data_IF_334641094840
#
_entry.id   IF_334641094840
#
_cell.length_a   1.000
_cell.length_b   1.000
_cell.length_c   1.000
_cell.angle_alpha   90.00
_cell.angle_beta   90.00
_cell.angle_gamma   90.00
#
_symmetry.space_group_name_H-M   'P 1'
#
loop_
_entity.id
_entity.type
_entity.pdbx_description
1 polymer ?
#
# COMPACT_ATOMS: atom_id res chain seq x y z
N UNK A 1 4.65 35.66 3.69
CA UNK A 1 4.89 35.08 4.64
C UNK A 1 6.03 35.66 5.44
N UNK A 2 5.19 35.62 7.36
CA UNK A 2 6.00 36.65 8.07
C UNK A 2 7.01 35.69 8.55
N UNK A 3 6.27 34.28 9.37
CA UNK A 3 6.77 33.44 9.96
C UNK A 3 6.15 32.02 9.23
N UNK A 4 6.56 30.92 9.56
CA UNK A 4 6.15 29.52 9.60
C UNK A 4 6.08 28.83 10.92
N UNK A 5 5.85 27.83 11.33
CA UNK A 5 6.15 27.31 12.74
C UNK A 5 5.67 25.90 11.93
N UNK A 6 6.88 25.06 12.31
CA UNK A 6 7.01 23.09 11.98
C UNK A 6 7.19 22.96 13.26
N UNK A 7 5.85 21.37 13.49
CA UNK A 7 6.11 21.06 15.15
C UNK A 7 6.74 19.29 14.41
N UNK A 8 6.81 18.70 14.83
CA UNK A 8 7.32 17.38 14.55
C UNK A 8 6.69 16.39 15.96
N UNK A 9 6.22 15.60 15.65
CA UNK A 9 5.09 14.51 16.39
C UNK A 9 5.98 13.44 16.72
N UNK A 10 6.42 13.04 18.16
CA UNK A 10 7.32 11.90 18.38
C UNK A 10 6.87 10.17 17.99
N UNK A 11 5.47 10.55 17.58
CA UNK A 11 5.55 8.96 17.31
C UNK A 11 5.68 8.50 15.75
N UNK A 12 6.05 9.84 14.76
CA UNK A 12 6.93 9.18 13.55
C UNK A 12 8.29 8.81 13.91
N UNK A 13 9.07 9.23 14.75
CA UNK A 13 10.01 8.59 15.16
C UNK A 13 10.36 7.12 15.64
N UNK A 14 9.55 7.27 16.50
CA UNK A 14 9.42 6.03 16.97
C UNK A 14 8.95 4.54 16.05
N UNK A 15 7.65 5.30 15.16
CA UNK A 15 7.73 4.09 13.54
C UNK A 15 9.17 3.96 12.91
N UNK A 16 9.72 4.96 12.26
CA UNK A 16 10.41 4.60 11.44
C UNK A 16 11.85 3.94 12.10
N UNK A 17 12.39 4.49 13.46
CA UNK A 17 13.16 3.64 14.13
C UNK A 17 12.44 2.26 14.32
N UNK A 18 11.54 1.97 14.61
CA UNK A 18 10.73 0.27 14.74
C UNK A 18 10.80 -0.16 13.38
N UNK A 19 10.63 0.50 12.50
CA UNK A 19 10.54 -0.33 11.22
C UNK A 19 12.33 -0.64 10.61
N UNK A 20 13.13 0.14 11.30
CA UNK A 20 14.55 0.02 10.64
C UNK A 20 15.16 -1.16 11.92
N UNK A 21 14.78 -1.20 12.52
CA UNK A 21 15.24 -2.06 13.95
C UNK A 21 14.52 -3.26 13.46
N UNK A 22 13.18 -3.37 12.78
CA UNK A 22 12.76 -4.85 12.07
C UNK A 22 13.29 -5.41 11.26
N UNK A 23 13.99 -4.56 10.42
CA UNK A 23 14.58 -5.11 9.16
C UNK A 23 16.27 -5.56 9.09
N UNK A 24 17.01 -4.56 9.94
CA UNK A 24 18.48 -5.06 9.95
C UNK A 24 18.77 -5.81 11.61
N UNK A 25 17.87 -5.20 12.92
CA UNK A 25 18.21 -5.87 14.22
C UNK A 25 18.59 -4.40 14.75
N UNK A 26 18.45 -4.72 15.94
CA UNK A 26 18.85 -3.43 17.32
C UNK A 26 20.17 -3.46 17.67
N UNK A 27 20.98 -4.43 17.01
CA UNK A 27 22.53 -4.70 17.36
C UNK A 27 23.31 -3.84 16.08
N UNK A 28 22.86 -3.43 15.23
CA UNK A 28 23.21 -2.01 14.43
C UNK A 28 23.25 -0.68 15.08
N UNK A 29 21.99 -0.70 15.81
CA UNK A 29 21.73 0.96 16.40
C UNK A 29 23.09 1.53 16.85
N UNK A 30 22.91 2.29 16.77
CA UNK A 30 24.06 3.98 17.32
C UNK A 30 25.46 2.70 16.75
N UNK A 31 25.89 2.58 15.41
CA UNK A 31 27.15 1.97 14.89
C UNK A 31 27.59 3.53 14.01
N UNK A 32 26.69 3.90 14.03
CA UNK A 32 27.08 5.11 12.59
C UNK A 32 27.46 4.39 11.44
N UNK A 33 27.00 3.20 11.11
CA UNK A 33 26.73 2.35 9.33
C UNK A 33 26.04 3.16 8.75
N UNK A 34 25.88 2.28 7.50
CA UNK A 34 24.83 3.24 6.80
C UNK A 34 23.55 1.97 6.77
N UNK A 35 23.74 1.35 7.22
CA UNK A 35 22.38 0.29 8.35
C UNK A 35 22.19 0.53 9.38
N UNK A 36 22.23 2.16 10.04
CA UNK A 36 21.91 2.30 11.55
C UNK A 36 20.81 2.64 11.34
N UNK A 37 19.57 1.94 12.52
CA UNK A 37 18.31 1.99 12.77
C UNK A 37 17.93 3.67 12.93
N UNK A 38 19.01 4.08 13.63
CA UNK A 38 18.77 5.64 14.11
C UNK A 38 19.11 6.62 13.14
N UNK A 39 20.44 6.60 12.37
CA UNK A 39 20.87 7.62 11.75
C UNK A 39 19.81 7.52 10.32
N UNK A 40 19.22 6.04 9.97
CA UNK A 40 18.34 5.81 8.85
C UNK A 40 17.01 6.45 9.45
N UNK A 41 16.31 6.62 10.43
CA UNK A 41 15.19 7.58 11.25
C UNK A 41 15.39 9.06 11.23
N UNK A 42 16.95 9.46 11.76
CA UNK A 42 17.21 10.48 11.45
C UNK A 42 16.83 11.34 10.17
N UNK A 43 17.43 10.61 8.93
CA UNK A 43 17.48 10.78 7.77
C UNK A 43 15.98 11.38 7.06
N UNK A 44 14.99 10.37 7.53
CA UNK A 44 13.62 10.78 7.69
C UNK A 44 13.45 11.70 8.02
N UNK A 45 13.85 12.15 9.39
CA UNK A 45 13.48 13.22 9.65
C UNK A 45 13.91 14.36 9.38
N UNK A 46 15.32 14.59 8.61
CA UNK A 46 15.70 15.44 7.86
C UNK A 46 14.96 15.59 6.54
N UNK A 47 14.62 14.99 5.75
CA UNK A 47 13.84 14.80 5.02
C UNK A 47 12.44 15.50 5.73
N UNK A 48 11.95 14.95 6.53
CA UNK A 48 10.30 15.58 7.04
C UNK A 48 10.55 17.05 7.52
N UNK A 49 11.33 17.24 7.67
CA UNK A 49 12.05 18.90 8.33
C UNK A 49 11.71 19.65 7.01
N UNK A 50 12.70 18.98 6.05
CA UNK A 50 12.53 20.29 5.04
C UNK A 50 11.10 19.71 4.37
N UNK A 51 10.51 19.29 4.37
CA UNK A 51 8.97 18.82 3.76
C UNK A 51 8.03 19.73 4.35
N UNK A 52 8.31 20.12 5.50
CA UNK A 52 7.34 20.66 6.46
C UNK A 52 7.57 22.45 6.36
N UNK A 53 8.56 22.57 6.28
CA UNK A 53 9.40 23.97 5.68
C UNK A 53 8.94 24.33 3.78
N UNK A 54 9.09 23.08 3.42
CA UNK A 54 8.11 23.58 1.72
C UNK A 54 6.52 24.01 2.61
N UNK A 55 5.95 23.44 3.07
CA UNK A 55 4.50 23.73 2.95
C UNK A 55 4.44 25.33 4.27
N UNK A 56 5.09 25.77 5.09
CA UNK A 56 5.63 26.59 5.61
C UNK A 56 5.56 28.31 4.59
N UNK A 57 6.65 27.63 3.77
CA UNK A 57 6.30 28.18 2.20
C UNK A 57 6.13 28.15 1.43
N UNK A 58 4.34 28.10 1.53
CA UNK A 58 3.41 27.85 0.57
C UNK A 58 3.25 26.60 -0.55
N UNK A 59 4.24 25.70 -0.61
CA UNK A 59 4.11 24.25 -1.35
C UNK A 59 3.45 23.25 -1.00
N UNK A 60 2.68 23.22 -2.66
CA UNK A 60 1.76 21.99 -2.02
C UNK A 60 2.70 20.42 -2.45
N UNK A 61 2.40 19.27 -1.70
CA UNK A 61 2.72 18.06 -2.15
C UNK A 61 2.64 17.90 -3.84
N UNK A 62 3.83 16.90 -4.38
CA UNK A 62 3.48 16.58 -5.14
C UNK A 62 4.49 14.94 -5.37
N UNK A 63 3.30 14.40 -5.65
CA UNK A 63 3.66 12.71 -5.48
C UNK A 63 3.88 11.80 -6.93
N UNK A 64 4.36 12.71 -8.09
CA UNK A 64 4.97 12.09 -8.84
C UNK A 64 6.06 12.43 -8.88
N UNK A 65 7.14 13.14 -7.74
CA UNK A 65 8.26 13.00 -7.57
C UNK A 65 9.55 12.12 -7.59
N UNK A 66 8.63 10.99 -6.66
CA UNK A 66 9.61 9.90 -6.88
C UNK A 66 9.90 9.05 -8.02
N UNK A 67 8.91 9.40 -8.98
CA UNK A 67 9.47 8.75 -10.61
C UNK A 67 10.47 9.39 -11.47
N UNK A 68 11.39 10.35 -10.47
CA UNK A 68 12.46 11.20 -11.37
C UNK A 68 13.37 10.88 -10.02
N UNK A 69 14.03 10.43 -9.53
CA UNK A 69 14.79 10.31 -8.60
C UNK A 69 14.96 11.18 -7.04
N UNK A 70 13.78 10.95 -6.37
CA UNK A 70 13.27 11.51 -5.63
C UNK A 70 13.29 12.97 -5.65
N UNK A 71 12.66 13.50 -6.51
CA UNK A 71 12.47 14.96 -7.48
C UNK A 71 12.48 16.05 -6.39
N UNK A 72 11.46 15.66 -4.87
CA UNK A 72 10.77 16.51 -4.42
C UNK A 72 11.09 16.15 -2.37
N UNK A 73 11.02 16.64 -1.95
CA UNK A 73 10.67 17.04 -0.43
C UNK A 73 8.98 16.62 -0.61
N UNK A 74 8.92 17.82 -0.91
CA UNK A 74 7.29 18.06 -0.89
C UNK A 74 6.30 16.14 -1.54
N UNK A 75 7.17 15.43 -1.58
CA UNK A 75 6.64 13.82 -1.62
C UNK A 75 7.08 12.94 -0.39
N UNK A 76 5.75 11.90 -0.40
CA UNK A 76 5.96 10.93 1.01
C UNK A 76 6.77 9.86 0.42
N UNK A 77 7.82 9.81 0.30
CA UNK A 77 8.64 8.84 0.10
C UNK A 77 8.47 7.21 1.17
N UNK A 78 8.73 6.57 0.44
CA UNK A 78 8.86 5.24 1.62
C UNK A 78 10.62 4.92 1.59
N UNK A 79 10.88 4.48 2.70
CA UNK A 79 12.29 4.02 2.87
C UNK A 79 12.44 3.14 1.10
N UNK A 80 13.93 3.58 0.30
CA UNK A 80 14.24 2.93 -0.71
C UNK A 80 15.19 2.06 0.03
N UNK A 81 14.82 1.00 0.57
CA UNK A 81 15.56 -0.80 0.29
C UNK A 81 15.53 -1.87 -0.79
N UNK A 82 16.60 -2.09 -0.91
CA UNK A 82 16.78 -3.02 -2.17
C UNK A 82 17.24 -4.57 -1.05
N UNK A 83 17.48 -5.50 -2.23
CA UNK A 83 18.25 -6.87 -1.52
C UNK A 83 19.03 -6.83 -3.06
N UNK A 84 20.59 -6.45 -2.32
CA UNK A 84 21.42 -6.80 -3.70
C UNK A 84 22.52 -7.88 -2.93
N UNK A 85 22.75 -8.56 -3.61
CA UNK A 85 23.82 -9.98 -3.60
C UNK A 85 23.72 -10.75 -1.68
N UNK A 86 21.62 -11.05 -1.62
CA UNK A 86 20.90 -11.44 -0.89
C UNK A 86 21.12 -10.52 0.61
N UNK A 87 21.32 -9.52 0.81
CA UNK A 87 21.53 -8.60 1.81
C UNK A 87 20.53 -7.33 1.43
N UNK A 88 19.91 -6.65 2.33
CA UNK A 88 19.54 -5.45 2.68
C UNK A 88 20.55 -4.19 2.10
N UNK A 89 19.96 -3.65 1.17
CA UNK A 89 21.05 -2.24 0.54
C UNK A 89 20.68 -1.20 1.20
N UNK A 90 20.99 -0.03 2.37
CA UNK A 90 20.26 1.09 2.62
C UNK A 90 21.07 2.18 2.25
N UNK A 91 21.87 2.34 1.25
CA UNK A 91 22.89 3.12 0.52
C UNK A 91 21.82 4.31 0.08
N UNK A 92 20.77 4.26 -0.31
CA UNK A 92 20.43 5.22 -0.59
C UNK A 92 18.45 5.62 -0.48
N UNK A 93 18.44 4.94 0.80
CA UNK A 93 17.07 5.27 1.88
C UNK A 93 16.33 6.07 1.52
N UNK A 94 17.26 7.69 1.74
CA UNK A 94 15.87 8.88 1.83
C UNK A 94 16.63 9.68 0.84
N UNK A 95 16.77 10.80 0.18
CA UNK A 95 16.94 12.01 -0.57
C UNK A 95 17.83 12.83 0.34
N UNK A 96 18.88 13.41 0.12
CA UNK A 96 19.59 14.02 1.02
C UNK A 96 19.30 15.46 0.02
N UNK A 97 18.69 16.78 1.27
CA UNK A 97 18.46 18.17 0.47
C UNK A 97 17.59 18.30 -0.40
N UNK A 98 17.10 19.19 -0.90
CA UNK A 98 15.89 18.99 -1.89
C UNK A 98 16.24 19.22 -2.92
N UNK A 99 15.01 18.45 -3.81
CA UNK A 99 14.79 17.97 -5.19
C UNK A 99 14.77 19.21 -6.09
N UNK A 100 14.43 18.35 -7.61
CA UNK A 100 15.08 19.31 -8.33
C UNK A 100 13.79 20.15 -8.83
N UNK A 101 12.35 19.46 -8.65
CA UNK A 101 11.08 20.18 -8.40
C UNK A 101 10.77 21.23 -7.42
N UNK A 102 11.55 21.29 -6.34
CA UNK A 102 11.38 21.99 -5.16
C UNK A 102 12.44 23.17 -5.65
N UNK A 103 13.88 22.65 -6.19
CA UNK A 103 14.27 24.08 -6.80
C UNK A 103 13.81 24.83 -8.01
N UNK A 104 13.14 24.38 -8.66
CA UNK A 104 11.85 24.64 -9.55
C UNK A 104 10.89 25.39 -8.96
N UNK A 105 9.85 24.93 -8.37
CA UNK A 105 9.08 25.42 -7.21
C UNK A 105 9.32 27.01 -6.84
N UNK A 106 10.94 26.94 -5.72
CA UNK A 106 10.93 27.99 -5.38
C UNK A 106 11.36 28.95 -6.22
N UNK A 107 12.10 28.72 -7.53
CA UNK A 107 12.27 29.85 -8.52
C UNK A 107 11.14 30.45 -8.99
N UNK A 108 9.88 29.55 -9.40
CA UNK A 108 8.93 30.17 -10.12
C UNK A 108 8.00 30.87 -9.22
N UNK A 109 8.30 30.50 -8.18
CA UNK A 109 7.38 31.40 -6.74
C UNK A 109 7.94 32.46 -6.61
N UNK A 110 9.20 32.25 -6.08
CA UNK A 110 9.80 33.27 -5.45
C UNK A 110 11.21 34.31 -6.21
N UNK A 111 11.67 33.69 -7.33
CA UNK A 111 11.74 34.22 -8.34
C UNK A 111 11.45 35.86 -8.87
N UNK A 112 12.54 37.08 -8.91
CA UNK A 112 11.77 38.24 -9.60
C UNK A 112 12.13 37.89 -10.67
N UNK A 113 10.81 37.45 -11.78
CA UNK A 113 10.93 37.11 -12.89
C UNK A 113 9.89 38.06 -13.74
N UNK A 114 10.28 38.34 -14.56
CA UNK A 114 8.94 38.72 -15.91
C UNK A 114 8.43 37.44 -16.34
N UNK A 115 6.86 37.80 -16.90
CA UNK A 115 6.19 36.65 -17.28
C UNK A 115 6.29 35.60 -18.13
N UNK A 116 7.25 36.73 -19.18
CA UNK A 116 7.98 35.44 -20.15
C UNK A 116 9.38 34.65 -19.21
N UNK A 117 10.01 34.97 -18.64
CA UNK A 117 10.96 34.30 -17.69
C UNK A 117 10.14 33.37 -17.07
N UNK A 118 9.32 33.77 -16.50
CA UNK A 118 8.57 32.62 -15.24
C UNK A 118 7.70 31.21 -16.53
N UNK A 119 7.33 31.75 -17.58
CA UNK A 119 6.82 30.70 -18.64
C UNK A 119 8.12 29.54 -18.98
N UNK A 120 9.13 30.40 -19.21
CA UNK A 120 10.47 29.94 -19.78
C UNK A 120 10.79 28.65 -18.80
N UNK A 121 10.87 29.22 -17.54
CA UNK A 121 11.00 28.17 -16.40
C UNK A 121 9.87 27.12 -16.13
N UNK A 122 8.46 27.33 -16.54
CA UNK A 122 7.60 26.01 -16.46
C UNK A 122 8.35 25.25 -17.67
N UNK A 123 8.57 25.64 -19.33
CA UNK A 123 9.04 25.04 -20.22
C UNK A 123 9.99 23.87 -19.91
N UNK A 124 11.01 24.79 -19.31
CA UNK A 124 12.09 23.96 -19.12
C UNK A 124 11.86 22.96 -18.02
N UNK A 125 11.08 22.83 -17.05
CA UNK A 125 10.69 21.44 -15.97
C UNK A 125 9.94 21.02 -16.88
N UNK A 126 8.77 20.98 -17.87
CA UNK A 126 8.73 19.64 -18.71
C UNK A 126 9.26 19.33 -19.42
N UNK A 127 10.17 20.10 -19.83
CA UNK A 127 11.64 19.46 -21.05
C UNK A 127 12.24 18.69 -20.55
N UNK A 128 12.28 18.79 -18.59
CA UNK A 128 13.00 17.43 -17.84
C UNK A 128 12.19 16.68 -17.24
N UNK A 129 11.02 16.91 -17.89
CA UNK A 129 9.77 15.75 -17.22
C UNK A 129 9.85 15.68 -15.92
N UNK A 130 9.95 17.26 -15.05
CA UNK A 130 9.16 17.00 -13.75
C UNK A 130 7.91 17.09 -13.77
N UNK A 131 7.02 16.12 -13.14
CA UNK A 131 5.47 15.87 -13.59
C UNK A 131 5.03 16.12 -11.90
N UNK A 132 3.51 16.50 -11.96
CA UNK A 132 3.27 16.83 -10.88
C UNK A 132 1.65 16.04 -10.87
N UNK A 133 1.44 15.77 -9.94
CA UNK A 133 0.41 15.23 -9.25
C UNK A 133 -0.33 15.20 -7.92
N UNK A 134 -1.12 16.14 -7.68
CA UNK A 134 -1.74 16.68 -6.58
C UNK A 134 -2.14 15.51 -5.75
N UNK A 135 -2.87 16.08 -4.05
CA UNK A 135 -3.36 14.81 -3.29
C UNK A 135 -4.67 13.99 -3.82
N UNK A 136 -5.68 15.29 -4.41
CA UNK A 136 -6.66 14.55 -4.92
C UNK A 136 -6.43 13.37 -5.84
N UNK A 137 -5.38 13.39 -6.41
CA UNK A 137 -4.84 12.43 -7.59
C UNK A 137 -4.39 10.97 -6.99
N UNK A 138 -3.52 11.51 -6.15
CA UNK A 138 -2.25 10.38 -5.63
C UNK A 138 -2.49 9.33 -4.21
N UNK A 139 -3.69 10.69 -3.28
CA UNK A 139 -4.02 9.89 -1.85
C UNK A 139 -5.04 8.60 -1.54
N UNK A 140 -6.03 8.66 -2.45
CA UNK A 140 -7.32 7.52 -2.45
C UNK A 140 -6.66 6.24 -3.17
N UNK A 141 -6.71 5.34 -2.71
CA UNK A 141 -6.25 4.09 -3.69
C UNK A 141 -6.95 3.95 -4.79
N UNK A 142 -8.26 4.43 -4.89
CA UNK A 142 -9.07 4.29 -6.35
C UNK A 142 -8.66 5.45 -7.29
N UNK A 143 -7.64 6.30 -7.06
CA UNK A 143 -7.49 7.06 -7.97
C UNK A 143 -6.77 6.43 -9.32
N UNK A 144 -6.48 7.14 -10.26
CA UNK A 144 -5.96 6.83 -11.81
C UNK A 144 -4.67 6.76 -11.91
N UNK A 145 -3.94 7.84 -11.73
CA UNK A 145 -2.77 7.97 -11.96
C UNK A 145 -1.87 7.54 -11.66
N UNK A 146 -0.85 6.49 -12.64
CA UNK A 146 0.00 5.61 -12.68
C UNK A 146 0.97 6.37 -11.48
N UNK A 147 1.54 7.35 -11.82
CA UNK A 147 2.91 7.64 -10.96
C UNK A 147 2.47 8.95 -9.55
N UNK A 148 1.16 8.96 -9.54
CA UNK A 148 0.67 9.50 -8.11
C UNK A 148 0.64 8.58 -7.04
N UNK A 149 1.35 8.32 -6.17
CA UNK A 149 1.52 7.65 -5.35
C UNK A 149 2.26 8.24 -3.81
N UNK A 150 1.44 7.38 -2.57
CA UNK A 150 2.26 7.92 -1.42
C UNK A 150 3.22 6.21 -1.33
N UNK A 151 4.25 6.83 -0.07
CA UNK A 151 4.89 5.67 0.31
C UNK A 151 5.67 4.98 -0.55
N UNK A 152 5.84 5.50 -1.71
CA UNK A 152 6.98 4.36 -2.75
C UNK A 152 8.06 5.25 -3.21
N UNK A 153 8.29 4.44 -4.07
CA UNK A 153 10.21 5.17 -4.69
C UNK A 153 9.81 4.17 -6.49
N UNK A 154 10.72 5.26 -6.78
CA UNK A 154 10.91 4.90 -8.55
C UNK A 154 9.95 5.38 -9.33
N UNK A 155 10.26 5.34 -10.56
CA UNK A 155 9.65 5.58 -11.48
C UNK A 155 8.54 4.10 -12.57
N UNK A 156 8.75 2.97 -11.56
CA UNK A 156 7.82 1.85 -12.08
C UNK A 156 7.70 1.06 -10.80
N UNK A 157 5.99 1.59 -10.49
CA UNK A 157 5.30 1.05 -8.75
C UNK A 157 5.34 -0.11 -9.08
N UNK A 158 5.04 -1.44 -10.24
CA UNK A 158 5.71 -2.64 -10.29
C UNK A 158 6.61 -3.31 -9.89
N UNK A 159 7.74 -2.96 -10.48
CA UNK A 159 8.78 -3.11 -10.05
C UNK A 159 9.33 -3.18 -8.30
N UNK A 160 8.80 -1.59 -7.79
CA UNK A 160 8.51 -1.22 -6.67
C UNK A 160 8.01 -2.04 -5.65
N UNK A 161 6.78 -2.76 -5.82
CA UNK A 161 6.14 -4.06 -5.44
C UNK A 161 7.11 -5.58 -5.12
N UNK A 162 7.84 -5.45 -6.28
CA UNK A 162 8.74 -6.75 -6.39
C UNK A 162 9.82 -6.47 -5.53
N UNK A 163 10.67 -5.49 -5.26
CA UNK A 163 11.44 -5.20 -4.93
C UNK A 163 11.01 -4.96 -2.77
N UNK A 164 9.58 -4.79 -2.94
CA UNK A 164 9.01 -4.46 -1.40
C UNK A 164 9.01 -5.93 -0.79
N UNK A 165 8.27 -6.84 -1.72
CA UNK A 165 7.96 -8.25 -1.57
C UNK A 165 9.70 -9.00 -1.33
N UNK A 166 10.43 -8.61 -1.97
CA UNK A 166 12.00 -9.10 -1.96
C UNK A 166 12.23 -8.81 -0.49
N UNK A 167 12.45 -7.19 0.04
CA UNK A 167 12.86 -7.48 1.35
C UNK A 167 11.98 -7.79 2.20
N UNK A 168 10.94 -7.47 1.92
CA UNK A 168 9.57 -8.24 3.22
C UNK A 168 9.97 -9.88 3.30
N UNK A 169 10.36 -10.81 2.42
CA UNK A 169 10.62 -11.94 2.69
C UNK A 169 11.90 -12.52 3.00
N UNK A 170 13.36 -11.70 2.74
CA UNK A 170 14.72 -11.43 3.29
C UNK A 170 14.23 -11.31 5.00
N UNK A 171 13.38 -10.07 5.15
CA UNK A 171 13.13 -9.55 6.57
C UNK A 171 12.37 -10.63 7.50
N UNK A 172 11.46 -11.28 7.15
CA UNK A 172 10.77 -12.37 7.65
C UNK A 172 11.89 -13.46 7.94
N UNK A 173 12.52 -14.25 6.60
CA UNK A 173 13.66 -15.00 7.17
C UNK A 173 14.73 -15.23 8.02
N UNK A 174 15.40 -13.86 8.18
CA UNK A 174 16.18 -12.93 9.39
C UNK A 174 14.99 -12.36 11.08
N UNK A 175 14.41 -13.06 10.43
CA UNK A 175 13.32 -12.24 11.91
C UNK A 175 13.58 -13.14 13.19
N UNK A 176 14.16 -12.25 14.16
CA UNK A 176 14.76 -13.04 15.23
C UNK A 176 14.51 -11.68 16.74
N UNK A 177 14.93 -12.48 17.86
CA UNK A 177 15.02 -12.02 18.79
C UNK A 177 15.89 -10.34 19.25
N UNK A 178 16.81 -10.66 18.09
CA UNK A 178 18.03 -9.57 17.79
C UNK A 178 17.13 -7.97 17.44
N UNK A 179 15.61 -8.14 16.84
CA UNK A 179 14.69 -7.60 16.34
C UNK A 179 14.12 -6.58 17.66
N UNK A 180 14.83 -6.92 18.73
CA UNK A 180 13.98 -6.03 19.96
C UNK A 180 15.36 -6.23 21.12
N UNK A 181 15.62 -5.06 21.68
CA UNK A 181 16.96 -4.83 22.40
C UNK A 181 16.93 -5.71 23.71
N UNK A 182 18.31 -6.32 24.27
CA UNK A 182 18.37 -6.96 25.12
C UNK A 182 17.64 -6.75 26.60
N UNK A 183 17.11 -7.73 27.16
CA UNK A 183 16.34 -7.10 28.21
C UNK A 183 14.91 -7.05 28.25
N UNK A 184 14.17 -6.54 27.08
CA UNK A 184 13.19 -6.59 26.52
C UNK A 184 12.16 -7.46 26.47
N UNK A 185 11.06 -7.72 26.96
CA UNK A 185 10.19 -8.56 26.78
C UNK A 185 9.58 -9.19 25.28
N UNK A 186 9.96 -10.64 25.21
CA UNK A 186 9.76 -10.89 24.03
C UNK A 186 8.45 -10.74 22.94
N UNK A 187 7.51 -10.48 23.89
CA UNK A 187 6.19 -10.00 23.35
C UNK A 187 5.99 -8.90 22.79
N UNK A 188 7.15 -8.08 22.78
CA UNK A 188 7.31 -6.41 21.85
C UNK A 188 7.81 -7.16 20.09
N UNK A 189 8.15 -8.18 20.47
CA UNK A 189 8.09 -8.47 18.92
C UNK A 189 7.24 -8.55 18.14
N UNK A 190 5.70 -8.89 18.71
CA UNK A 190 4.42 -8.83 18.10
C UNK A 190 4.20 -7.32 17.48
N UNK A 191 5.14 -6.29 18.04
CA UNK A 191 4.66 -4.89 17.27
C UNK A 191 5.84 -4.91 16.27
N UNK A 192 6.94 -5.13 16.23
CA UNK A 192 8.05 -5.29 15.31
C UNK A 192 7.60 -6.02 13.83
N UNK A 193 7.36 -7.53 14.21
CA UNK A 193 6.34 -8.07 13.20
C UNK A 193 5.41 -7.14 12.11
N UNK A 194 4.37 -6.65 12.84
CA UNK A 194 3.49 -6.17 11.84
C UNK A 194 4.21 -4.74 10.88
N UNK A 195 4.77 -4.14 10.89
CA UNK A 195 5.73 -3.69 9.61
C UNK A 195 6.23 -4.01 9.34
N UNK A 196 6.58 -4.67 9.24
CA UNK A 196 7.83 -6.20 8.56
C UNK A 196 7.10 -6.86 7.85
N UNK A 197 5.85 -7.60 8.18
CA UNK A 197 4.63 -8.14 7.87
C UNK A 197 3.82 -7.67 6.54
N UNK A 198 3.90 -6.31 7.01
CA UNK A 198 3.37 -5.57 6.11
C UNK A 198 3.74 -4.83 4.70
N UNK A 199 5.20 -4.79 5.43
CA UNK A 199 5.98 -4.23 4.35
C UNK A 199 5.90 -3.51 2.59
N UNK A 200 4.75 -4.48 2.12
CA UNK A 200 4.62 -4.34 0.90
C UNK A 200 3.33 -3.19 0.56
N UNK A 201 2.79 -2.84 1.52
CA UNK A 201 1.25 -2.84 1.96
C UNK A 201 1.09 -1.44 1.03
N UNK A 202 1.95 -0.11 0.76
CA UNK A 202 2.03 0.85 -0.27
C UNK A 202 2.52 0.79 -1.50
N UNK A 203 3.15 -0.19 -1.63
CA UNK A 203 3.48 -0.82 -3.41
C UNK A 203 2.25 -1.73 -3.96
N UNK A 204 2.03 -2.07 -3.39
CA UNK A 204 0.53 -2.87 -3.31
C UNK A 204 -0.31 -2.02 -3.99
N UNK A 205 -0.54 -0.89 -3.34
CA UNK A 205 -1.58 0.33 -3.73
C UNK A 205 -1.00 1.33 -4.35
N UNK A 206 0.47 1.01 -4.87
CA UNK A 206 1.14 2.05 -5.95
C UNK A 206 1.00 1.07 -7.62
N UNK A 207 1.39 -0.23 -7.17
CA UNK A 207 1.46 -1.45 -8.70
C UNK A 207 -0.25 -1.30 -8.81
N UNK A 208 -0.94 -1.34 -8.15
CA UNK A 208 -2.74 -0.88 -8.39
C UNK A 208 -2.84 -0.20 -9.30
N UNK A 209 -2.58 1.11 -9.16
CA UNK A 209 -3.10 1.96 -9.73
C UNK A 209 -3.11 1.98 -11.68
N UNK A 210 -2.11 0.76 -11.69
CA UNK A 210 -1.93 0.51 -13.26
C UNK A 210 -2.69 -0.07 -13.69
N UNK A 211 -3.35 -1.08 -12.98
CA UNK A 211 -4.63 -1.25 -13.01
C UNK A 211 -5.96 -0.43 -13.25
N UNK A 212 -6.50 -0.42 -14.46
CA UNK A 212 -7.23 1.14 -14.76
C UNK A 212 -6.69 2.13 -14.56
N UNK A 213 -5.66 2.15 -15.26
CA UNK A 213 -5.03 3.74 -14.57
C UNK A 213 -4.90 4.51 -15.75
N UNK A 214 -4.41 5.60 -15.46
CA UNK A 214 -4.92 6.71 -16.85
C UNK A 214 -3.86 8.11 -16.29
N UNK A 215 -2.95 8.06 -17.13
CA UNK A 215 -1.95 9.17 -16.69
C UNK A 215 -2.45 10.11 -17.04
N UNK A 216 -2.64 11.92 -16.68
CA UNK A 216 -2.76 12.90 -17.17
C UNK A 216 -2.09 13.61 -16.78
N UNK A 217 -2.43 15.04 -16.91
CA UNK A 217 -1.56 16.30 -16.36
C UNK A 217 -2.63 17.31 -16.23
N UNK A 218 -2.58 18.54 -15.78
CA UNK A 218 -3.15 19.49 -15.27
C UNK A 218 -3.09 20.98 -16.87
N UNK A 219 -3.23 20.46 -18.17
CA UNK A 219 -2.80 21.01 -19.31
C UNK A 219 -4.14 22.06 -19.48
N UNK A 220 -4.06 23.19 -20.18
CA UNK A 220 -4.72 24.32 -20.47
C UNK A 220 -4.75 24.24 -21.49
N UNK A 221 -6.22 24.79 -22.31
CA UNK A 221 -6.05 24.95 -23.61
C UNK A 221 -5.41 25.80 -24.64
N UNK A 222 -4.42 25.74 -25.07
CA UNK A 222 -2.98 25.73 -25.79
C UNK A 222 -1.69 26.07 -25.63
N UNK A 223 -1.61 24.93 -24.63
CA UNK A 223 -0.23 24.79 -24.01
C UNK A 223 0.66 23.95 -24.65
N UNK A 224 -0.36 22.98 -25.75
CA UNK A 224 0.22 21.84 -26.57
C UNK A 224 0.70 20.61 -26.10
N UNK A 225 0.43 20.82 -24.72
CA UNK A 225 0.86 19.25 -24.13
C UNK A 225 -0.37 17.83 -24.49
N UNK A 226 0.10 16.96 -24.17
CA UNK A 226 -1.07 15.86 -24.32
C UNK A 226 -1.45 15.73 -22.97
N UNK A 227 -3.09 15.24 -23.03
CA UNK A 227 -4.11 15.45 -21.81
C UNK A 227 -3.87 14.09 -20.89
N UNK A 228 -4.45 12.75 -21.47
CA UNK A 228 -4.12 12.16 -21.09
C UNK A 228 -4.04 10.81 -21.95
N UNK A 229 -3.29 9.48 -21.02
CA UNK A 229 -3.32 8.16 -21.96
C UNK A 229 -3.61 7.36 -20.76
N UNK A 230 -4.38 6.22 -21.18
CA UNK A 230 -4.92 4.66 -20.70
C UNK A 230 -3.33 4.04 -20.63
N UNK A 231 -3.25 3.96 -19.14
CA UNK A 231 -1.89 2.87 -18.83
C UNK A 231 -2.20 1.34 -20.16
N UNK A 232 -1.11 0.94 -20.77
CA UNK A 232 -1.30 0.52 -22.03
C UNK A 232 -1.71 -1.07 -21.59
N UNK A 233 -2.22 -1.96 -21.96
CA UNK A 233 -2.96 -3.30 -21.59
C UNK A 233 -1.98 -3.92 -21.18
N UNK A 234 -0.81 -4.18 -21.90
CA UNK A 234 0.77 -4.97 -20.87
C UNK A 234 1.04 -4.78 -19.94
N UNK A 235 0.94 -3.51 -19.50
CA UNK A 235 1.27 -2.71 -18.30
C UNK A 235 0.02 -3.45 -17.51
N UNK A 236 -1.19 -3.03 -17.24
CA UNK A 236 -1.96 -3.05 -16.54
C UNK A 236 -1.88 -4.79 -16.50
N UNK A 237 -1.88 -6.13 -17.30
CA UNK A 237 -1.53 -7.26 -17.14
C UNK A 237 -0.15 -7.62 -16.44
N UNK A 238 0.46 -6.99 -16.33
CA UNK A 238 1.92 -7.13 -15.62
C UNK A 238 1.54 -6.70 -14.36
N UNK A 239 0.73 -5.74 -14.04
CA UNK A 239 0.89 -4.87 -12.60
C UNK A 239 -0.01 -5.84 -12.24
N UNK A 240 -1.07 -6.65 -12.73
CA UNK A 240 -1.98 -7.22 -12.26
C UNK A 240 -1.76 -8.63 -11.71
N UNK A 241 -0.77 -9.40 -12.30
CA UNK A 241 0.26 -10.46 -11.98
C UNK A 241 1.00 -10.35 -10.86
N UNK A 242 1.76 -9.23 -11.15
CA UNK A 242 2.38 -8.79 -9.17
C UNK A 242 1.56 -8.88 -8.18
N UNK A 243 0.75 -8.02 -8.39
CA UNK A 243 -0.74 -7.82 -7.04
C UNK A 243 -1.24 -8.95 -6.56
N UNK A 244 -1.51 -9.89 -7.64
CA UNK A 244 -1.94 -11.05 -6.95
C UNK A 244 -1.09 -11.96 -6.00
N UNK A 245 0.24 -11.75 -6.72
CA UNK A 245 1.64 -12.61 -5.96
C UNK A 245 1.80 -12.14 -4.80
N UNK A 246 0.88 -10.96 -4.06
CA UNK A 246 0.65 -10.48 -2.58
C UNK A 246 -0.12 -11.45 -2.03
N UNK A 247 -1.10 -12.26 -2.20
CA UNK A 247 -1.84 -13.19 -2.18
C UNK A 247 -1.36 -14.80 -1.82
N UNK A 248 -0.61 -14.55 -2.25
CA UNK A 248 0.34 -16.47 -2.46
C UNK A 248 0.30 -16.77 -0.52
N UNK A 249 -0.27 -18.08 -0.58
CA UNK A 249 -0.45 -18.18 0.85
C UNK A 249 0.73 -19.08 1.53
N UNK A 250 2.12 -19.22 0.82
CA UNK A 250 3.18 -19.37 0.65
C UNK A 250 4.12 -17.81 1.22
N UNK A 251 3.65 -16.85 0.41
CA UNK A 251 4.07 -15.42 1.29
C UNK A 251 3.42 -14.92 2.51
N UNK A 252 2.17 -15.69 2.75
CA UNK A 252 1.85 -15.23 4.23
C UNK A 252 1.52 -15.53 4.88
N UNK A 253 2.69 -16.92 4.91
CA UNK A 253 2.63 -17.69 6.32
C UNK A 253 4.07 -17.16 7.12
N UNK A 254 4.39 -18.14 8.17
CA UNK A 254 5.67 -17.29 9.11
C UNK A 254 6.10 -18.71 9.69
N UNK A 255 7.23 -18.72 9.18
CA UNK A 255 8.15 -19.82 9.58
C UNK A 255 7.51 -20.39 11.41
N UNK A 256 7.56 -21.38 11.70
CA UNK A 256 7.77 -21.60 13.08
C UNK A 256 8.96 -21.10 14.13
N UNK A 257 9.87 -20.92 13.42
CA UNK A 257 11.20 -20.47 14.67
C UNK A 257 10.53 -19.35 14.79
N UNK A 258 10.16 -18.15 14.22
CA UNK A 258 9.82 -17.04 14.67
C UNK A 258 8.60 -17.38 15.20
N UNK A 259 7.19 -18.01 14.92
CA UNK A 259 6.02 -18.19 15.51
C UNK A 259 6.20 -18.42 17.09
N UNK A 260 7.32 -19.19 17.43
CA UNK A 260 7.66 -19.57 18.85
C UNK A 260 8.13 -17.95 19.53
N UNK A 261 8.68 -17.09 18.67
CA UNK A 261 9.02 -16.01 19.62
C UNK A 261 7.82 -15.48 19.85
N UNK A 262 7.08 -14.82 19.07
CA UNK A 262 5.92 -14.12 19.06
C UNK A 262 5.17 -14.89 20.47
N UNK A 263 5.70 -14.56 21.59
CA UNK A 263 4.74 -15.14 23.23
C UNK A 263 3.74 -13.79 23.92
N UNK A 264 3.03 -14.39 23.93
CA UNK A 264 1.66 -13.53 24.46
C UNK A 264 2.56 -12.83 25.45
N UNK A 265 1.69 -11.61 25.83
CA UNK A 265 2.10 -10.59 27.03
C UNK A 265 2.11 -11.28 28.02
N UNK A 266 2.99 -10.46 29.44
CA UNK A 266 1.92 -11.01 30.81
C UNK A 266 1.45 -10.30 31.38
N UNK A 267 0.71 -8.93 30.70
CA UNK A 267 -0.51 -8.22 31.43
C UNK A 267 -1.57 -8.06 30.39
N UNK A 268 -2.57 -8.84 31.44
CA UNK A 268 -3.56 -9.29 30.31
C UNK A 268 -4.90 -7.73 30.20
N UNK A 269 -4.83 -6.77 30.64
CA UNK A 269 -5.53 -5.25 30.42
C UNK A 269 -5.00 -4.53 30.23
N UNK A 270 -3.93 -3.90 30.07
CA UNK A 270 -2.95 -2.72 29.55
C UNK A 270 -2.47 -3.01 28.10
N UNK A 271 -3.38 -3.78 27.90
CA UNK A 271 -2.70 -4.15 26.12
C UNK A 271 -3.95 -3.34 25.02
N UNK A 272 -4.92 -2.98 25.66
CA UNK A 272 -6.16 -2.49 24.70
C UNK A 272 -5.59 -1.26 24.13
N UNK A 273 -4.84 -0.14 24.93
CA UNK A 273 -4.85 1.62 24.66
C UNK A 273 -3.48 1.85 23.85
N UNK A 274 -2.26 1.68 24.33
CA UNK A 274 -1.11 1.74 24.14
C UNK A 274 -0.45 0.74 22.98
N UNK A 275 -0.74 0.16 22.69
CA UNK A 275 -0.40 -1.00 21.59
C UNK A 275 -1.46 -1.06 20.17
N UNK A 276 0.00 -0.19 19.84
CA UNK A 276 -1.12 0.38 18.45
C UNK A 276 -0.75 -0.36 17.10
N UNK A 277 0.32 -1.55 16.80
CA UNK A 277 0.70 -2.24 16.02
C UNK A 277 0.90 -3.43 16.54
N UNK A 278 -0.42 -4.33 16.58
CA UNK A 278 -0.36 -5.32 16.87
C UNK A 278 -2.02 -6.16 15.78
N UNK A 279 -1.52 -7.43 15.67
CA UNK A 279 -2.69 -8.01 14.58
C UNK A 279 -3.56 -8.68 15.57
N UNK A 280 -4.60 -8.91 15.36
CA UNK A 280 -5.74 -9.37 15.94
C UNK A 280 -5.70 -10.89 17.09
N UNK A 281 -5.83 -11.42 17.56
CA UNK A 281 -4.82 -12.27 18.71
C UNK A 281 -6.21 -13.18 18.81
N UNK A 282 -6.95 -13.99 17.62
CA UNK A 282 -7.92 -14.86 17.80
C UNK A 282 -7.69 -15.56 18.11
N UNK A 283 -6.52 -16.40 18.07
CA UNK A 283 -5.74 -17.59 18.87
C UNK A 283 -5.08 -17.56 19.76
N UNK A 284 -5.20 -16.93 21.05
CA UNK A 284 -4.93 -16.46 21.90
C UNK A 284 -4.64 -17.71 22.58
N UNK A 285 -3.59 -18.17 23.30
CA UNK A 285 -2.20 -17.12 23.96
C UNK A 285 -0.85 -17.62 21.93
N UNK A 286 -0.98 -18.28 21.27
CA UNK A 286 -0.41 -18.56 20.39
C UNK A 286 -1.00 -17.00 19.14
N UNK A 287 0.03 -16.48 18.18
CA UNK A 287 -0.04 -15.82 17.38
C UNK A 287 -1.23 -16.33 16.36
N UNK A 288 -1.68 -15.57 15.85
CA UNK A 288 -2.92 -15.51 14.44
C UNK A 288 -2.33 -15.04 13.08
N UNK A 289 -2.01 -16.24 12.98
CA UNK A 289 -0.71 -16.17 11.56
C UNK A 289 -1.96 -15.97 10.24
N UNK A 290 -2.97 -16.56 10.62
CA UNK A 290 -4.78 -16.75 9.67
C UNK A 290 -5.10 -15.20 9.66
N UNK A 291 -5.38 -14.68 11.12
CA UNK A 291 -5.52 -12.95 11.15
C UNK A 291 -4.57 -12.31 10.43
N UNK A 292 -3.21 -12.51 10.31
CA UNK A 292 -1.93 -11.72 10.06
C UNK A 292 -2.12 -11.63 8.07
N UNK A 293 -2.67 -12.72 7.77
CA UNK A 293 -2.65 -12.91 6.38
C UNK A 293 -4.01 -12.41 5.87
N UNK A 294 -5.08 -12.69 6.67
CA UNK A 294 -6.69 -11.98 6.17
C UNK A 294 -6.64 -10.51 6.08
N UNK A 295 -5.51 -10.11 7.07
CA UNK A 295 -5.39 -8.30 6.87
C UNK A 295 -4.34 -8.08 5.69
N UNK A 296 -3.67 -8.84 5.46
CA UNK A 296 -2.47 -8.92 3.97
C UNK A 296 -3.61 -8.93 3.09
N UNK A 297 -4.51 -10.15 2.76
CA UNK A 297 -5.40 -10.02 2.17
C UNK A 297 -6.13 -8.82 1.50
N UNK A 298 -7.12 -8.56 2.92
CA UNK A 298 -8.15 -7.46 2.55
C UNK A 298 -7.19 -6.49 2.29
N UNK A 299 -5.83 -5.53 2.41
CA UNK A 299 -5.78 -4.85 1.75
C UNK A 299 -5.50 -4.70 -0.20
N UNK A 300 -4.79 -6.16 0.07
CA UNK A 300 -4.87 -6.40 -1.63
C UNK A 300 -5.97 -6.36 -2.23
N UNK A 301 -7.44 -6.77 -1.48
CA UNK A 301 -8.93 -7.04 -2.11
C UNK A 301 -9.17 -5.71 -2.36
N UNK A 302 -8.85 -4.80 -1.21
CA UNK A 302 -9.26 -3.16 -1.17
C UNK A 302 -8.69 -2.29 -2.57
N UNK A 303 -8.04 -2.27 -3.07
CA UNK A 303 -7.43 -2.02 -4.34
C UNK A 303 -7.80 -2.28 -5.49
N UNK A 304 -7.33 -3.46 -5.36
CA UNK A 304 -8.01 -4.59 -6.49
C UNK A 304 -9.70 -4.12 -6.78
N UNK A 305 -11.01 -4.02 -5.95
CA UNK A 305 -12.26 -4.31 -5.85
C UNK A 305 -12.51 -2.91 -6.08
N UNK A 306 -11.62 -1.94 -5.60
CA UNK A 306 -12.21 -0.10 -5.21
C UNK A 306 -13.40 0.19 -6.52
N UNK A 307 -14.90 1.04 -5.74
CA UNK A 307 -15.34 0.39 -7.07
C UNK A 307 -15.22 1.99 -8.00
N UNK A 308 -14.35 2.85 -8.18
CA UNK A 308 -14.39 3.99 -8.84
C UNK A 308 -13.31 2.82 -9.83
N UNK A 309 -11.76 2.00 -9.34
CA UNK A 309 -11.01 1.56 -10.40
C UNK A 309 -12.20 0.40 -11.41
N UNK A 310 -12.88 -0.33 -10.71
CA UNK A 310 -13.97 -1.19 -11.54
C UNK A 310 -14.44 -0.59 -12.25
N UNK A 311 -15.30 0.54 -12.52
CA UNK A 311 -16.04 1.42 -13.26
C UNK A 311 -15.17 1.98 -14.54
N UNK A 312 -13.82 2.61 -13.83
CA UNK A 312 -13.25 2.84 -15.51
C UNK A 312 -12.66 1.76 -16.35
N UNK A 313 -12.19 0.66 -15.86
CA UNK A 313 -11.99 -1.00 -15.95
C UNK A 313 -12.95 -1.43 -17.30
N UNK A 314 -14.73 -1.07 -16.90
CA UNK A 314 -15.39 -1.04 -17.64
C UNK A 314 -15.35 0.10 -18.81
N UNK A 315 -15.48 1.19 -18.36
CA UNK A 315 -15.30 2.18 -19.21
C UNK A 315 -14.28 2.52 -20.18
N UNK A 316 -12.95 1.62 -19.89
CA UNK A 316 -11.75 1.90 -20.80
C UNK A 316 -11.85 0.51 -21.81
N UNK A 317 -12.13 -0.74 -21.16
CA UNK A 317 -13.01 -1.62 -21.93
C UNK A 317 -14.06 -1.25 -23.02
N UNK A 318 -14.78 -0.88 -22.74
CA UNK A 318 -15.89 0.01 -23.83
C UNK A 318 -15.32 0.96 -25.12
N UNK A 319 -14.05 1.67 -24.47
CA UNK A 319 -13.05 2.49 -25.62
C UNK A 319 -12.76 1.99 -26.72
N UNK A 320 -11.70 0.58 -25.66
CA UNK A 320 -10.82 -0.36 -26.78
C UNK A 320 -11.10 -1.69 -26.10
N UNK A 321 -11.63 -2.66 -27.05
CA UNK A 321 -11.40 -3.81 -26.55
C UNK A 321 -10.02 -4.88 -26.09
N UNK A 322 -8.82 -4.03 -26.33
CA UNK A 322 -7.43 -4.52 -26.51
C UNK A 322 -7.40 -4.33 -24.75
N UNK A 323 -8.64 -3.14 -23.99
CA UNK A 323 -7.54 -2.76 -23.11
C UNK A 323 -8.56 -3.86 -21.60
N UNK A 324 -7.52 -3.77 -20.51
CA UNK A 324 -8.14 -4.84 -19.23
C UNK A 324 -9.62 -4.54 -19.30
N UNK A 325 -10.21 -5.23 -19.04
CA UNK A 325 -11.84 -5.13 -18.36
C UNK A 325 -11.74 -5.73 -17.21
N UNK A 326 -13.11 -5.14 -16.28
CA UNK A 326 -12.98 -5.47 -15.08
C UNK A 326 -13.55 -6.96 -14.64
N UNK A 327 -14.28 -7.50 -15.74
CA UNK A 327 -14.60 -8.74 -15.64
C UNK A 327 -13.09 -9.66 -15.78
N UNK A 328 -12.25 -9.15 -16.54
CA UNK A 328 -10.55 -9.90 -17.20
C UNK A 328 -10.06 -10.32 -15.31
N UNK A 329 -10.07 -8.60 -15.11
CA UNK A 329 -10.06 -8.64 -13.54
C UNK A 329 -9.89 -9.58 -12.58
N UNK A 330 -11.63 -9.40 -12.30
CA UNK A 330 -12.30 -10.57 -11.72
C UNK A 330 -12.01 -11.84 -11.73
N UNK A 331 -11.68 -12.23 -12.83
CA UNK A 331 -11.77 -13.96 -13.74
C UNK A 331 -10.17 -13.90 -13.18
N UNK A 332 -9.03 -13.57 -13.61
CA UNK A 332 -7.92 -13.66 -12.73
C UNK A 332 -7.71 -13.80 -11.64
N UNK A 333 -8.18 -13.25 -10.60
CA UNK A 333 -8.30 -12.76 -9.22
C UNK A 333 -9.32 -14.16 -9.08
N UNK A 334 -10.56 -14.90 -9.21
CA UNK A 334 -10.72 -16.08 -8.86
C UNK A 334 -10.34 -17.15 -9.39
N UNK A 335 -9.34 -17.31 -10.59
CA UNK A 335 -8.20 -18.33 -10.93
C UNK A 335 -7.37 -18.31 -9.98
N UNK A 336 -6.75 -17.45 -9.20
CA UNK A 336 -5.26 -17.34 -8.92
C UNK A 336 -6.06 -17.61 -7.27
N UNK A 337 -6.87 -17.10 -6.79
CA UNK A 337 -7.05 -17.05 -5.41
C UNK A 337 -7.96 -18.74 -4.73
N UNK A 338 -9.20 -19.32 -6.15
CA UNK A 338 -9.87 -20.12 -5.54
C UNK A 338 -9.51 -21.60 -6.17
N UNK A 339 -8.42 -21.49 -6.29
CA UNK A 339 -7.74 -23.05 -6.36
C UNK A 339 -7.80 -23.51 -4.60
N UNK A 340 -7.90 -24.89 -4.98
CA UNK A 340 -7.71 -26.02 -4.17
C UNK A 340 -7.12 -25.82 -2.63
N UNK A 341 -7.33 -25.51 -1.69
CA UNK A 341 -5.78 -25.35 -0.79
C UNK A 341 -5.23 -26.60 -0.99
N UNK A 342 -4.02 -26.36 -0.50
CA UNK A 342 -3.04 -27.23 -0.20
C UNK A 342 -3.15 -28.23 0.86
N UNK A 343 -3.12 -29.07 1.15
CA UNK A 343 -3.05 -30.23 2.96
C UNK A 343 -1.92 -30.15 3.54
N UNK A 344 -1.38 -28.72 3.81
CA UNK A 344 -0.22 -28.18 4.69
C UNK A 344 -0.82 -26.92 4.63
N UNK A 345 0.38 -26.71 6.28
CA UNK A 345 0.17 -25.34 6.92
C UNK A 345 -0.04 -24.44 6.12
N UNK A 346 -0.19 -24.08 4.70
CA UNK A 346 -0.38 -22.73 4.07
C UNK A 346 -2.07 -22.90 3.63
N UNK A 347 -2.47 -24.42 3.55
CA UNK A 347 -3.60 -24.48 3.50
C UNK A 347 -4.99 -23.71 4.50
N UNK A 348 -5.01 -23.13 5.60
CA UNK A 348 -5.54 -22.25 6.06
C UNK A 348 -6.12 -20.94 5.71
N UNK A 349 -4.51 -20.51 5.40
CA UNK A 349 -4.11 -19.35 4.80
C UNK A 349 -4.54 -19.17 3.46
N UNK A 350 -4.76 -20.07 2.51
CA UNK A 350 -5.46 -19.98 1.52
C UNK A 350 -7.45 -20.23 1.87
N UNK A 351 -7.53 -20.63 2.74
CA UNK A 351 -8.65 -20.80 3.05
C UNK A 351 -9.54 -19.49 3.53
N UNK A 352 -8.82 -18.89 4.33
CA UNK A 352 -9.03 -17.51 5.03
C UNK A 352 -9.15 -16.64 3.92
N UNK A 353 -7.91 -16.02 2.81
CA UNK A 353 -8.17 -15.65 1.46
C UNK A 353 -9.10 -15.36 0.79
N UNK A 354 -9.88 -16.74 0.79
CA UNK A 354 -10.78 -17.33 -0.13
C UNK A 354 -11.95 -16.82 0.56
N UNK A 355 -12.04 -16.88 1.69
CA UNK A 355 -13.21 -16.27 2.52
C UNK A 355 -13.07 -14.31 2.16
N UNK A 356 -12.07 -13.98 2.46
CA UNK A 356 -11.68 -12.63 2.31
C UNK A 356 -12.44 -12.20 0.57
N UNK A 357 -11.96 -12.93 -0.08
CA UNK A 357 -12.18 -12.49 -1.47
C UNK A 357 -13.42 -12.38 -1.53
N UNK A 358 -14.38 -13.46 -1.44
CA UNK A 358 -15.99 -13.50 -1.83
C UNK A 358 -16.24 -12.33 -0.47
N UNK A 359 -15.81 -11.90 0.72
CA UNK A 359 -16.37 -11.01 1.18
C UNK A 359 -16.26 -9.76 0.79
N UNK A 360 -15.20 -9.39 -0.14
CA UNK A 360 -14.97 -8.29 -0.82
C UNK A 360 -15.52 -7.83 -1.75
N UNK A 361 -15.44 -8.80 -2.51
CA UNK A 361 -17.09 -9.11 -3.49
C UNK A 361 -18.51 -8.61 -3.15
N UNK A 362 -18.98 -9.46 -1.91
CA UNK A 362 -20.38 -8.82 -1.41
C UNK A 362 -19.85 -7.58 -0.93
N UNK A 363 -19.38 -6.58 -0.34
CA UNK A 363 -18.96 -5.67 0.01
C UNK A 363 -19.42 -4.36 -1.03
N UNK A 364 -18.27 -5.13 -2.27
CA UNK A 364 -18.24 -3.95 -3.38
C UNK A 364 -19.82 -4.41 -4.18
N UNK A 365 -20.59 -5.54 -4.13
CA UNK A 365 -21.96 -5.71 -4.57
C UNK A 365 -22.74 -4.76 -3.71
N UNK A 366 -22.62 -5.00 -2.23
CA UNK A 366 -23.36 -3.61 -1.47
C UNK A 366 -23.03 -2.12 -1.45
N UNK A 367 -22.05 -2.26 -1.93
CA UNK A 367 -21.55 -0.57 -1.89
C UNK A 367 -22.23 0.46 -3.25
N UNK A 368 -21.72 1.81 -3.27
CA UNK A 368 -22.55 2.68 -4.01
C UNK A 368 -22.00 2.41 -6.03
N UNK A 369 -21.25 1.33 -5.98
CA UNK A 369 -20.92 1.44 -7.22
C UNK A 369 -21.91 1.11 -8.16
N UNK A 370 -21.51 1.31 -9.53
CA UNK A 370 -22.11 1.53 -10.73
C UNK A 370 -22.91 -0.08 -11.10
N UNK A 371 -24.44 0.57 -11.55
CA UNK A 371 -24.86 -0.78 -11.94
C UNK A 371 -23.90 -2.05 -13.07
N UNK A 372 -23.37 -1.59 -13.28
CA UNK A 372 -22.40 -2.29 -14.57
C UNK A 372 -21.19 -3.33 -13.59
N UNK A 373 -20.93 -2.62 -12.33
CA UNK A 373 -19.77 -2.97 -11.31
C UNK A 373 -20.57 -3.90 -11.05
N UNK A 374 -21.81 -3.68 -10.41
CA UNK A 374 -22.51 -4.75 -9.40
C UNK A 374 -22.98 -5.96 -10.36
N UNK A 375 -23.61 -5.43 -11.51
CA UNK A 375 -23.73 -7.29 -11.97
C UNK A 375 -22.64 -7.97 -12.69
N UNK A 376 -21.21 -7.53 -12.83
CA UNK A 376 -20.85 -8.37 -12.79
C UNK A 376 -20.06 -9.08 -11.22
N UNK A 377 -19.70 -8.57 -10.31
CA UNK A 377 -19.86 -9.30 -9.00
C UNK A 377 -20.59 -10.02 -9.23
N UNK A 378 -21.92 -9.79 -8.85
CA UNK A 378 -22.66 -10.55 -8.87
C UNK A 378 -22.73 -12.01 -9.11
N UNK A 379 -22.14 -11.80 -10.83
CA UNK A 379 -22.05 -13.01 -11.32
C UNK A 379 -21.04 -13.88 -10.69
N UNK A 380 -20.06 -13.41 -10.78
CA UNK A 380 -19.08 -13.76 -10.59
C UNK A 380 -19.12 -14.62 -9.12
N UNK A 381 -19.73 -14.01 -7.82
CA UNK A 381 -20.14 -14.46 -6.43
C UNK A 381 -21.30 -16.16 -7.19
N UNK A 382 -22.11 -15.56 -8.53
CA UNK A 382 -22.96 -17.06 -8.62
C UNK A 382 -22.06 -18.10 -9.43
N UNK A 383 -20.55 -17.56 -10.13
CA UNK A 383 -19.61 -18.35 -11.03
C UNK A 383 -19.10 -19.07 -9.45
N UNK A 384 -18.36 -18.77 -8.47
CA UNK A 384 -17.73 -18.93 -7.40
C UNK A 384 -18.70 -20.11 -6.45
N UNK A 385 -20.02 -19.66 -6.22
CA UNK A 385 -21.05 -20.15 -5.28
C UNK A 385 -21.21 -22.10 -6.48
N UNK A 386 -21.57 -21.51 -7.77
CA UNK A 386 -22.03 -23.51 -8.72
C UNK A 386 -20.62 -23.95 -8.37
N UNK A 387 -18.92 -23.47 -8.56
CA UNK A 387 -17.92 -24.28 -8.57
C UNK A 387 -17.83 -24.66 -7.43
N UNK A 388 -18.03 -24.37 -5.95
CA UNK A 388 -18.27 -24.53 -4.68
C UNK A 388 -19.00 -25.59 -4.50
N UNK A 389 -20.10 -25.57 -4.96
CA UNK A 389 -21.37 -26.52 -4.64
C UNK A 389 -20.80 -28.12 -5.51
N UNK A 390 -19.80 -27.71 -6.63
CA UNK A 390 -19.45 -29.18 -7.54
C UNK A 390 -18.83 -29.63 -6.78
N UNK A 391 -17.36 -29.23 -5.83
CA UNK A 391 -16.03 -29.24 -5.18
C UNK A 391 -16.76 -30.28 -4.10
N UNK A 392 -18.44 -30.02 -3.59
CA UNK A 392 -18.55 -30.18 -1.78
C UNK A 392 -17.73 -30.12 -0.77
N UNK A 393 -16.74 -29.45 -0.59
CA UNK A 393 -15.92 -29.26 0.66
C UNK A 393 -16.75 -28.67 2.00
N UNK A 394 -15.99 -29.08 3.06
CA UNK A 394 -16.85 -28.56 3.98
C UNK A 394 -16.59 -26.75 4.07
N UNK A 395 -15.45 -26.15 4.02
CA UNK A 395 -15.20 -24.75 3.59
C UNK A 395 -15.72 -24.37 2.50
N UNK A 396 -15.69 -25.20 1.78
CA UNK A 396 -16.68 -24.48 0.03
C UNK A 396 -17.97 -24.11 0.45
N UNK A 397 -19.03 -25.25 1.09
CA UNK A 397 -19.84 -25.30 1.51
C UNK A 397 -20.60 -24.64 2.33
N UNK A 398 -19.83 -23.93 3.33
CA UNK A 398 -19.81 -22.41 4.42
C UNK A 398 -20.00 -21.32 3.41
N UNK A 399 -19.40 -21.21 2.56
CA UNK A 399 -18.74 -20.24 1.39
C UNK A 399 -19.62 -19.48 0.67
N UNK A 400 -20.65 -20.91 0.12
CA UNK A 400 -21.73 -21.31 -0.64
C UNK A 400 -23.49 -20.92 0.18
N UNK A 401 -23.39 -20.91 1.37
CA UNK A 401 -24.23 -20.89 2.00
C UNK A 401 -24.27 -19.38 2.21
N UNK A 402 -22.76 -18.83 2.57
CA UNK A 402 -23.16 -17.14 2.69
C UNK A 402 -23.50 -16.25 1.76
N UNK A 403 -22.73 -16.75 0.40
CA UNK A 403 -22.97 -16.64 -0.92
C UNK A 403 -24.58 -16.06 -1.19
N UNK A 404 -25.18 -17.57 -0.89
CA UNK A 404 -26.85 -17.64 -1.16
C UNK A 404 -27.35 -16.72 0.00
N UNK A 405 -27.23 -16.64 1.43
CA UNK A 405 -27.86 -15.49 1.97
C UNK A 405 -27.28 -14.00 1.51
N UNK A 406 -26.40 -13.71 1.04
CA UNK A 406 -26.43 -12.44 0.28
C UNK A 406 -26.95 -12.07 -1.18
N UNK A 407 -27.07 -13.14 -2.13
CA UNK A 407 -27.69 -13.09 -2.85
C UNK A 407 -29.54 -13.53 -2.87
N UNK A 408 -29.69 -13.86 -2.04
CA UNK A 408 -31.34 -14.25 -1.35
C UNK A 408 -31.64 -12.74 -0.65
N UNK A 409 -31.41 -11.60 -0.15
CA UNK A 409 -31.39 -10.50 0.80
C UNK A 409 -32.33 -9.52 -0.29
N UNK A 410 -33.49 -9.21 0.57
CA UNK A 410 -34.10 -8.17 -0.13
C UNK A 410 -33.35 -7.02 -0.59
N UNK A 411 -33.54 -6.49 -2.20
CA UNK A 411 -33.09 -5.13 -2.35
C UNK A 411 -32.67 -3.85 -1.52
N UNK A 412 -32.99 -4.04 0.16
CA UNK A 412 -32.63 -3.29 1.14
C UNK A 412 -31.22 -3.81 1.64
N UNK A 413 -30.43 -2.78 2.14
CA UNK A 413 -29.13 -2.52 2.29
C UNK A 413 -29.04 -3.07 3.69
N UNK A 414 -28.19 -4.20 4.05
CA UNK A 414 -27.80 -3.96 5.42
C UNK A 414 -27.43 -5.13 6.56
N UNK A 415 -26.38 -6.25 6.09
CA UNK A 415 -25.49 -6.59 7.05
C UNK A 415 -24.28 -6.23 7.18
N UNK A 416 -23.33 -5.10 7.46
CA UNK A 416 -21.89 -5.21 7.16
C UNK A 416 -21.25 -6.26 7.00
N UNK A 417 -21.05 -6.53 5.81
CA UNK A 417 -19.79 -7.69 5.09
C UNK A 417 -18.54 -7.80 6.70
N UNK A 418 -18.19 -8.55 7.35
CA UNK A 418 -17.12 -7.66 8.54
C UNK A 418 -15.97 -8.16 7.66
N UNK A 419 -15.41 -7.04 7.62
CA UNK A 419 -13.84 -6.68 7.46
C UNK A 419 -12.49 -7.79 8.81
N UNK A 420 -11.41 -7.96 8.06
CA UNK A 420 -10.56 -8.71 8.94
C UNK A 420 -10.36 -7.02 9.69
N UNK A 421 -10.03 -7.13 10.75
CA UNK A 421 -9.61 -5.53 11.48
C UNK A 421 -8.41 -4.56 10.90
N UNK A 422 -9.39 -3.67 10.34
CA UNK A 422 -8.28 -2.47 10.00
C UNK A 422 -6.69 -2.26 10.39
N UNK A 423 -6.05 -2.53 9.69
CA UNK A 423 -4.61 -1.73 9.77
C UNK A 423 -4.49 -1.63 11.31
N UNK A 424 -3.45 -1.59 12.23
CA UNK A 424 -2.97 -0.82 13.19
C UNK A 424 -2.49 0.76 12.33
N UNK A 425 -3.02 1.40 13.74
CA UNK A 425 -3.20 2.87 13.77
C UNK A 425 -1.54 3.62 13.61
N UNK A 426 -1.13 4.55 12.48
CA UNK A 426 0.20 4.71 12.98
C UNK A 426 0.90 5.20 11.62
N UNK A 427 1.14 6.19 11.79
CA UNK A 427 2.71 6.81 10.09
C UNK A 427 2.65 5.94 9.09
N UNK A 428 3.51 5.61 8.75
CA UNK A 428 3.12 4.85 7.45
C UNK A 428 2.83 3.03 8.00
N UNK A 429 2.45 2.76 9.04
CA UNK A 429 2.19 1.23 9.13
C UNK A 429 0.70 1.11 9.04
N UNK A 430 0.03 2.22 9.53
CA UNK A 430 -1.46 2.04 9.33
C UNK A 430 -2.53 2.42 9.86
N UNK A 431 -2.76 3.62 8.92
CA UNK A 431 -4.49 4.01 9.06
C UNK A 431 -4.67 3.62 7.89
N UNK A 432 -5.92 2.52 7.84
CA UNK A 432 -6.41 2.42 6.75
C UNK A 432 -6.98 3.37 5.47
N UNK A 433 -6.61 4.31 5.84
CA UNK A 433 -7.39 5.76 5.49
C UNK A 433 -6.06 6.65 5.35
N UNK A 434 -5.54 6.24 3.58
CA UNK A 434 -4.77 7.07 2.92
C UNK A 434 -5.08 8.23 2.40
N UNK A 435 -6.27 8.90 3.53
CA UNK A 435 -7.39 9.81 3.25
C UNK A 435 -6.70 11.37 4.12
N UNK A 436 -6.53 11.05 5.45
CA UNK A 436 -6.03 12.32 6.25
C UNK A 436 -4.46 12.01 6.57
N UNK A 437 -4.00 12.95 6.48
CA UNK A 437 -2.78 13.57 6.36
C UNK A 437 -2.87 14.61 7.55
N UNK A 438 -2.96 14.33 8.65
CA UNK A 438 -3.99 15.09 10.12
C UNK A 438 -2.80 16.01 9.82
N UNK A 439 -2.04 16.38 8.94
CA UNK A 439 -1.25 18.04 9.04
C UNK A 439 -1.56 18.81 7.95
N UNK A 440 -2.57 18.02 6.82
CA UNK A 440 -3.22 18.50 6.32
C UNK A 440 -4.60 19.01 5.89
N UNK A 441 -5.61 18.50 7.37
CA UNK A 441 -6.48 19.08 7.34
C UNK A 441 -6.42 20.47 7.63
N UNK A 442 -7.56 21.24 6.86
CA UNK A 442 -7.42 22.64 7.33
C UNK A 442 -8.45 23.08 8.66
#
# INVERSE_FOLDING_TARGET
MLKGHVNLGSLRVRQDRMIFEGLVGTSKTNTGADDDPVELALDRIRQLSAHEVGHALGFAHNFAASTYNKGSVMDYPAPDVRVTNGQMDFSNTYGVGVGEWDKFAAIWLYGDLSDEEREAVVQSALDRGLEYVADSDARSVGTAHPLGNVWDNGADPVEGLQTAMAVRRLALDNFGTDRIQEGQPLYDLNKVIVPIYLYHRYQTAAAAKYIGGMSFNYSVNGDGQETAEIVSPAEQRRALEVVLQTLDPKELDIKDETLELLMPSLVSYSIADSDRELFRRTAYPAFDVTAAADTAADLTFDVLLDSRRAARLIEFKRRDASNLGFMDVLQATRTYVMKRPANDRTGEIAKGIQARFVFALMELADSQATPGVKARTDKVLRDIRSDLTAKGSGHGLWLVSLIDAHLERPATPKTPVTKAKALPPGGPIGQGQLETCWHCDP
#
